data_IF_661697236299
#
_entry.id   IF_661697236299
#
_cell.length_a   1.000
_cell.length_b   1.000
_cell.length_c   1.000
_cell.angle_alpha   90.00
_cell.angle_beta   90.00
_cell.angle_gamma   90.00
#
_symmetry.space_group_name_H-M   'P 1'
#
loop_
_entity.id
_entity.type
_entity.pdbx_description
1 polymer ?
#
# COMPACT_ATOMS: atom_id res chain seq x y z
N UNK A 1 -2.32 -0.23 12.06
CA UNK A 1 -1.70 0.49 11.48
C UNK A 1 -0.10 0.23 12.53
N UNK A 2 -0.11 -0.55 14.03
CA UNK A 2 0.63 -0.73 14.83
C UNK A 2 2.12 -1.72 13.82
N UNK A 3 1.00 -2.77 13.28
CA UNK A 3 1.84 -3.65 12.85
C UNK A 3 2.78 -3.64 11.44
N UNK A 4 1.49 -2.33 10.79
CA UNK A 4 2.66 -2.65 9.28
C UNK A 4 3.99 -1.05 9.36
N UNK A 5 3.23 -0.76 10.61
CA UNK A 5 4.66 0.56 10.54
C UNK A 5 5.75 -0.33 11.76
N UNK A 6 5.27 -1.48 12.28
CA UNK A 6 6.12 -2.31 12.76
C UNK A 6 7.51 -2.92 12.31
N UNK A 7 6.21 -3.71 10.92
CA UNK A 7 7.01 -4.13 9.76
C UNK A 7 7.95 -3.63 8.83
N UNK A 8 7.39 -2.23 8.82
CA UNK A 8 8.29 -1.55 8.23
C UNK A 8 9.99 -1.10 8.69
N UNK A 9 9.68 -0.86 9.88
CA UNK A 9 11.09 -0.22 10.77
C UNK A 9 11.69 -1.48 10.63
N UNK A 10 10.94 -3.04 10.90
CA UNK A 10 12.13 -3.93 10.61
C UNK A 10 12.76 -4.20 9.68
N UNK A 11 11.75 -4.12 8.19
CA UNK A 11 13.05 -4.44 7.39
C UNK A 11 14.11 -2.93 7.25
N UNK A 12 13.33 -1.91 7.17
CA UNK A 12 14.47 -0.67 7.28
C UNK A 12 15.75 -1.45 7.97
N UNK A 13 15.22 -1.58 9.39
CA UNK A 13 16.45 -2.16 10.13
C UNK A 13 17.55 -3.53 9.36
N UNK A 14 16.83 -4.26 9.03
CA UNK A 14 17.26 -5.37 8.39
C UNK A 14 18.34 -5.19 7.37
N UNK A 15 18.09 -3.62 6.41
CA UNK A 15 18.55 -3.54 5.48
C UNK A 15 18.03 -3.48 4.04
N UNK A 16 16.91 -3.93 4.39
CA UNK A 16 16.18 -4.75 3.46
C UNK A 16 14.53 -3.57 2.83
N UNK A 17 14.60 -2.45 3.48
CA UNK A 17 13.71 -1.42 3.56
C UNK A 17 13.49 -1.31 1.70
N UNK A 18 13.90 -1.23 1.02
CA UNK A 18 14.42 -1.03 -0.47
C UNK A 18 13.41 -2.80 -1.21
N UNK A 19 13.11 -3.56 -1.15
CA UNK A 19 12.08 -4.85 -0.99
C UNK A 19 11.16 -4.93 -0.22
N UNK A 20 10.71 -3.99 -0.02
CA UNK A 20 9.54 -3.66 0.88
C UNK A 20 8.39 -2.29 0.21
N UNK A 21 7.40 -2.22 -0.32
CA UNK A 21 6.17 -1.71 -0.78
C UNK A 21 5.19 -1.78 0.31
N UNK A 22 4.31 -0.71 0.85
CA UNK A 22 3.43 -1.03 1.66
C UNK A 22 2.21 -0.31 0.56
N UNK A 23 1.70 -0.19 0.66
CA UNK A 23 -0.15 0.41 -0.19
C UNK A 23 -0.99 0.27 1.26
N UNK A 24 -1.90 1.51 1.30
CA UNK A 24 -3.04 1.23 2.15
C UNK A 24 -4.48 1.03 1.43
N UNK A 25 -5.42 0.88 2.02
CA UNK A 25 -6.62 0.62 1.62
C UNK A 25 -7.37 1.31 2.21
N UNK A 26 -8.35 1.94 1.67
CA UNK A 26 -9.38 3.07 2.46
C UNK A 26 -10.63 2.23 3.04
N UNK A 27 -10.52 0.89 3.22
CA UNK A 27 -11.33 0.18 3.74
C UNK A 27 -11.42 -0.32 5.40
N UNK A 28 -12.27 -0.70 6.01
CA UNK A 28 -12.19 -1.07 7.32
C UNK A 28 -11.92 -2.77 7.52
N UNK A 29 -12.83 -3.24 6.51
CA UNK A 29 -12.50 -4.56 6.33
C UNK A 29 -11.62 -5.69 6.48
N UNK A 30 -11.42 -6.73 7.19
CA UNK A 30 -9.96 -7.70 7.09
C UNK A 30 -10.01 -8.15 5.69
N UNK A 31 -9.27 -7.99 4.56
CA UNK A 31 -9.23 -8.62 3.28
C UNK A 31 -10.47 -7.80 2.14
N UNK A 32 -10.79 -6.44 2.42
CA UNK A 32 -11.60 -5.75 2.07
C UNK A 32 -11.54 -5.81 0.80
N UNK A 33 -10.37 -5.90 -0.01
CA UNK A 33 -9.88 -5.67 -1.08
C UNK A 33 -10.88 -5.89 -2.40
N UNK A 34 -10.92 -4.69 -3.69
CA UNK A 34 -12.14 -4.66 -5.09
C UNK A 34 -10.42 -6.08 -5.69
N UNK A 35 -11.52 -6.25 -6.79
CA UNK A 35 -10.54 -6.98 -8.03
C UNK A 35 -9.35 -6.08 -8.27
N UNK A 36 -9.74 -4.65 -8.27
CA UNK A 36 -9.06 -3.93 -9.27
C UNK A 36 -7.86 -3.69 -8.31
N UNK A 37 -7.88 -3.70 -6.93
CA UNK A 37 -6.68 -3.19 -6.11
C UNK A 37 -6.22 -4.80 -6.18
N UNK A 38 -6.46 -5.58 -5.82
CA UNK A 38 -5.67 -7.19 -5.90
C UNK A 38 -5.02 -7.26 -6.95
N UNK A 39 -5.51 -6.57 -8.46
CA UNK A 39 -4.83 -6.71 -10.27
C UNK A 39 -3.85 -5.85 -10.05
N UNK A 40 -3.69 -4.82 -9.47
CA UNK A 40 -3.84 -3.94 -9.27
C UNK A 40 -1.97 -4.32 -9.05
N UNK A 41 -2.47 -4.47 -7.49
CA UNK A 41 -1.14 -5.08 -7.01
C UNK A 41 -0.44 -6.32 -7.36
N UNK A 42 -0.58 -6.89 -7.92
CA UNK A 42 -0.36 -8.37 -8.16
C UNK A 42 0.86 -7.88 -9.75
N UNK A 43 -0.19 -7.29 -10.41
CA UNK A 43 0.90 -6.71 -11.86
C UNK A 43 2.38 -5.80 -11.59
N UNK A 44 1.90 -4.95 -10.32
CA UNK A 44 3.01 -3.80 -9.96
C UNK A 44 3.96 -4.92 -9.50
N UNK A 45 3.57 -6.63 -8.50
CA UNK A 45 4.51 -6.96 -8.00
C UNK A 45 5.47 -7.26 -9.05
N UNK A 46 4.57 -8.33 -10.22
CA UNK A 46 5.75 -8.97 -11.25
C UNK A 46 6.33 -8.45 -11.92
N UNK A 47 5.53 -6.92 -12.03
CA UNK A 47 6.60 -5.72 -13.02
C UNK A 47 7.73 -5.33 -11.94
N UNK A 48 7.89 -5.78 -11.02
CA UNK A 48 8.77 -4.87 -10.00
C UNK A 48 9.77 -6.23 -10.17
N UNK A 49 9.37 -7.16 -10.00
CA UNK A 49 10.07 -8.44 -9.41
C UNK A 49 10.76 -8.59 -11.12
N UNK A 50 10.20 -8.63 -12.21
CA UNK A 50 10.98 -8.82 -13.69
C UNK A 50 11.71 -7.56 -14.19
N UNK A 51 11.24 -6.31 -13.93
CA UNK A 51 11.93 -5.40 -14.60
C UNK A 51 13.11 -4.75 -13.35
N UNK A 52 13.07 -4.70 -12.04
CA UNK A 52 13.43 -4.38 -11.12
C UNK A 52 12.94 -2.85 -10.71
N UNK A 53 11.66 -2.31 -11.88
CA UNK A 53 11.29 -1.25 -11.20
C UNK A 53 10.49 -0.88 -10.07
N UNK A 54 10.99 -0.24 -8.71
CA UNK A 54 9.95 -0.29 -7.98
C UNK A 54 8.79 -0.03 -8.05
N UNK A 55 7.57 -0.16 -7.60
CA UNK A 55 6.60 1.03 -8.05
C UNK A 55 6.15 1.47 -6.85
N UNK A 56 5.24 2.39 -6.28
CA UNK A 56 4.89 3.55 -5.73
C UNK A 56 3.95 2.64 -4.61
N UNK A 57 4.45 3.34 -3.48
CA UNK A 57 3.36 2.91 -2.40
C UNK A 57 3.14 3.52 -1.26
N UNK A 58 2.85 3.59 -0.20
CA UNK A 58 2.48 4.80 1.16
C UNK A 58 3.45 4.93 2.17
N UNK A 59 4.17 6.01 2.47
CA UNK A 59 4.87 6.05 3.80
C UNK A 59 4.00 6.20 5.31
N UNK A 60 4.13 4.41 5.16
CA UNK A 60 3.48 4.11 6.90
C UNK A 60 3.80 4.58 7.87
N UNK A 61 5.16 5.62 8.00
CA UNK A 61 5.90 5.80 8.94
C UNK A 61 5.46 7.29 8.94
N UNK A 62 4.94 8.29 8.19
CA UNK A 62 4.58 9.07 7.63
C UNK A 62 3.44 9.74 8.22
N UNK A 63 2.75 11.18 8.40
CA UNK A 63 1.15 11.62 8.26
C UNK A 63 0.37 10.63 7.34
N UNK A 64 -0.63 10.10 7.91
CA UNK A 64 -1.73 9.26 7.47
C UNK A 64 -2.39 9.91 7.06
N UNK A 65 -2.98 10.72 7.56
CA UNK A 65 -4.31 11.70 6.92
C UNK A 65 -5.07 11.55 5.96
N UNK A 66 -3.78 11.32 4.26
CA UNK A 66 -4.19 10.84 3.49
C UNK A 66 -3.82 9.73 2.66
N UNK A 67 -3.34 8.89 3.55
CA UNK A 67 -2.68 7.47 3.09
C UNK A 67 -3.99 7.00 2.61
N UNK A 68 -2.99 6.06 1.52
CA UNK A 68 -4.45 4.98 1.02
C UNK A 68 -4.76 5.75 -0.54
N UNK A 69 -4.94 7.30 -0.82
CA UNK A 69 -5.86 7.89 -1.90
C UNK A 69 -5.09 7.32 -3.00
N UNK A 70 -3.80 7.06 -3.04
CA UNK A 70 -3.40 6.48 -4.57
C UNK A 70 -3.91 5.14 -5.34
N UNK A 71 -4.37 3.68 -3.79
CA UNK A 71 -4.09 2.81 -4.26
C UNK A 71 -5.49 2.37 -3.65
N UNK A 72 -6.85 3.06 -2.93
CA UNK A 72 -8.27 3.14 -3.31
C UNK A 72 -9.10 2.79 -4.48
N UNK A 73 -9.15 1.59 -4.97
CA UNK A 73 -10.00 1.72 -6.25
C UNK A 73 -11.12 0.59 -6.27
N UNK A 74 -12.29 0.84 -6.64
CA UNK A 74 -13.34 2.00 -6.68
C UNK A 74 -13.08 2.87 -5.37
N UNK A 75 -13.44 4.14 -5.66
CA UNK A 75 -13.68 5.56 -4.64
C UNK A 75 -14.80 4.94 -3.76
N UNK A 76 -14.92 4.48 -2.59
CA UNK A 76 -15.63 4.35 -1.57
C UNK A 76 -16.67 5.03 -1.24
N UNK A 77 -17.97 5.06 -0.82
CA UNK A 77 -18.91 5.50 -0.71
C UNK A 77 -19.00 6.96 0.50
N UNK A 78 -17.65 6.56 1.43
CA UNK A 78 -17.18 7.19 2.32
C UNK A 78 -16.07 7.71 2.33
N UNK A 79 -15.41 7.59 1.36
CA UNK A 79 -13.92 8.08 1.29
C UNK A 79 -14.14 9.68 1.12
N UNK A 80 -12.87 10.37 1.90
CA UNK A 80 -12.71 11.64 1.92
C UNK A 80 -12.23 11.89 0.49
N UNK A 81 -11.87 10.98 -0.35
CA UNK A 81 -11.10 11.01 -1.98
C UNK A 81 -11.86 11.53 -2.83
N UNK A 82 -13.31 11.57 -2.46
CA UNK A 82 -14.19 12.27 -3.08
C UNK A 82 -14.30 13.74 -3.40
N UNK A 83 -13.35 14.64 -2.85
CA UNK A 83 -13.33 15.94 -2.62
C UNK A 83 -12.23 16.54 -3.32
#
# INVERSE_FOLDING_TARGET
>A
ITQEQSYRRKAEAAGRGNLLVQRIIRDGGHCEFSEQEVSRAWNDLTAWVTTGTKPPGDDVLADLSDAGRAFTEPIRPDDPGNR
#
